data_IF_489585904884
#
_entry.id   IF_489585904884
#
_cell.length_a   1.000
_cell.length_b   1.000
_cell.length_c   1.000
_cell.angle_alpha   90.00
_cell.angle_beta   90.00
_cell.angle_gamma   90.00
#
_symmetry.space_group_name_H-M   'P 1'
#
loop_
_entity.id
_entity.type
_entity.pdbx_description
1 polymer ?
#
# COMPACT_ATOMS: atom_id res chain seq x y z
N UNK A 1 -9.58 -3.08 -28.68
CA UNK A 1 -10.75 -2.64 -28.38
C UNK A 1 -11.17 -3.00 -26.56
N UNK A 2 -10.82 -2.66 -25.80
CA UNK A 2 -10.69 -2.89 -24.17
C UNK A 2 -11.58 -3.15 -23.85
N UNK A 3 -11.69 -3.93 -22.42
CA UNK A 3 -13.25 -4.08 -21.84
C UNK A 3 -12.62 -3.04 -20.44
N UNK A 4 -11.87 -2.65 -19.92
CA UNK A 4 -11.29 -2.39 -18.60
C UNK A 4 -12.39 -1.28 -18.04
N UNK A 5 -13.52 -0.67 -18.48
CA UNK A 5 -14.40 0.22 -17.92
C UNK A 5 -15.97 -1.21 -17.13
N UNK A 6 -15.51 -2.22 -16.57
CA UNK A 6 -16.15 -2.82 -15.77
C UNK A 6 -16.27 -3.06 -14.61
N UNK A 7 -16.70 -3.20 -13.59
CA UNK A 7 -16.57 -3.38 -12.04
C UNK A 7 -15.81 -4.80 -11.67
N UNK A 8 -15.34 -5.13 -10.71
CA UNK A 8 -15.16 -6.13 -10.32
C UNK A 8 -15.46 -8.12 -9.83
N UNK A 9 -16.82 -7.13 -10.18
CA UNK A 9 -17.81 -8.39 -10.06
C UNK A 9 -18.31 -8.29 -11.85
N UNK A 10 -18.02 -7.81 -12.78
CA UNK A 10 -18.09 -7.75 -14.62
C UNK A 10 -19.00 -6.74 -14.41
N UNK A 11 -19.61 -6.15 -13.70
CA UNK A 11 -20.62 -5.53 -14.40
C UNK A 11 -19.79 -4.02 -14.81
N UNK A 12 -20.65 -3.23 -15.67
CA UNK A 12 -20.88 -1.89 -16.82
C UNK A 12 -20.95 -1.40 -15.73
N UNK A 13 -20.46 0.17 -16.05
CA UNK A 13 -21.15 1.52 -15.20
C UNK A 13 -22.62 1.97 -14.98
N UNK A 14 -22.93 1.52 -16.59
CA UNK A 14 -24.83 1.96 -16.83
C UNK A 14 -25.47 0.82 -16.04
N UNK A 15 -24.84 -0.21 -15.72
CA UNK A 15 -25.73 -1.65 -15.12
C UNK A 15 -25.55 -1.02 -13.38
N UNK A 16 -24.55 -0.73 -12.70
CA UNK A 16 -24.12 0.01 -11.26
C UNK A 16 -24.88 1.25 -11.16
N UNK A 17 -25.27 2.54 -12.32
CA UNK A 17 -25.43 3.08 -12.44
C UNK A 17 -27.71 3.17 -12.26
N UNK A 18 -28.10 1.77 -12.94
CA UNK A 18 -28.98 1.33 -12.78
C UNK A 18 -29.35 0.77 -11.39
N UNK A 19 -29.01 -0.33 -10.86
CA UNK A 19 -29.05 -0.73 -9.36
C UNK A 19 -28.61 0.49 -8.21
N UNK A 20 -27.74 1.40 -8.82
CA UNK A 20 -27.98 2.28 -7.55
C UNK A 20 -29.54 3.43 -7.55
N UNK A 21 -29.74 3.53 -8.95
CA UNK A 21 -31.12 4.15 -8.85
C UNK A 21 -32.54 2.98 -8.79
N UNK A 22 -32.16 1.98 -8.35
CA UNK A 22 -33.41 0.95 -7.73
C UNK A 22 -33.01 1.20 -5.82
N UNK A 23 -31.56 1.25 -5.77
CA UNK A 23 -31.38 1.39 -4.16
C UNK A 23 -32.08 2.68 -3.75
N UNK A 24 -31.14 3.63 -4.25
CA UNK A 24 -31.71 5.24 -3.95
C UNK A 24 -33.85 5.32 -3.79
N UNK A 25 -34.50 4.26 -4.31
CA UNK A 25 -35.82 4.44 -4.28
C UNK A 25 -36.25 3.35 -3.39
N UNK A 26 -35.82 2.30 -2.98
CA UNK A 26 -35.88 1.42 -2.01
C UNK A 26 -35.53 1.42 -0.34
N UNK A 27 -34.07 2.63 -0.59
CA UNK A 27 -33.86 2.98 0.79
C UNK A 27 -34.14 4.39 1.01
N UNK A 28 -34.13 5.44 0.28
CA UNK A 28 -34.27 6.54 0.22
C UNK A 28 -33.04 7.56 0.71
N UNK A 29 -31.85 7.15 0.21
CA UNK A 29 -30.82 7.67 0.34
C UNK A 29 -30.53 8.68 -0.88
N UNK A 30 -29.90 9.56 -0.96
CA UNK A 30 -29.28 10.53 -1.84
C UNK A 30 -28.93 9.86 -2.91
N UNK A 31 -28.65 10.08 -4.24
CA UNK A 31 -28.47 9.30 -5.33
C UNK A 31 -26.80 9.46 -5.45
N UNK A 32 -25.79 9.91 -4.91
CA UNK A 32 -24.68 9.74 -4.49
C UNK A 32 -23.99 8.94 -3.75
N UNK A 33 -25.15 8.91 -2.44
CA UNK A 33 -24.60 7.88 -1.47
C UNK A 33 -24.82 6.27 -1.89
N UNK A 34 -26.35 6.20 -3.04
CA UNK A 34 -26.25 5.10 -3.54
C UNK A 34 -25.40 4.61 -4.38
N UNK A 35 -25.23 5.45 -5.33
CA UNK A 35 -23.95 4.86 -6.23
C UNK A 35 -22.70 4.96 -5.38
N UNK A 36 -22.10 6.01 -4.52
CA UNK A 36 -20.83 5.01 -3.02
C UNK A 36 -21.42 3.82 -3.37
N UNK A 37 -22.56 2.75 -3.02
CA UNK A 37 -22.81 1.99 -2.06
C UNK A 37 -22.96 1.14 -2.76
N UNK A 38 -23.49 1.01 -4.57
CA UNK A 38 -23.94 0.49 -5.12
C UNK A 38 -22.10 -0.28 -6.02
N UNK A 39 -21.40 0.72 -5.86
CA UNK A 39 -20.37 0.53 -6.20
C UNK A 39 -19.39 -0.37 -5.07
N UNK A 40 -19.52 -0.24 -4.02
CA UNK A 40 -19.02 -1.46 -2.91
C UNK A 40 -19.57 -2.26 -2.77
N UNK A 41 -20.71 -2.26 -3.67
CA UNK A 41 -21.70 -3.91 -3.62
C UNK A 41 -20.92 -4.21 -4.63
N UNK A 42 -20.59 -3.88 -5.60
CA UNK A 42 -20.40 -4.36 -7.15
C UNK A 42 -18.36 -4.55 -7.01
N UNK A 43 -17.89 -4.25 -6.09
CA UNK A 43 -16.39 -4.84 -5.29
C UNK A 43 -15.66 -3.53 -5.78
N UNK A 44 -15.88 -2.30 -5.68
CA UNK A 44 -15.07 -0.89 -5.88
C UNK A 44 -15.36 0.21 -4.78
N UNK A 45 -14.37 -0.35 -3.60
CA UNK A 45 -14.36 0.77 -2.40
C UNK A 45 -13.79 1.86 -2.80
N UNK A 46 -14.63 2.44 -3.39
CA UNK A 46 -13.96 3.87 -3.93
C UNK A 46 -15.30 4.61 -3.75
N UNK A 47 -15.58 6.21 -3.56
CA UNK A 47 -16.35 6.59 -4.00
C UNK A 47 -16.64 6.89 -5.63
N UNK A 48 -18.03 7.44 -5.93
CA UNK A 48 -18.04 7.29 -7.44
C UNK A 48 -17.48 8.27 -8.15
N UNK A 49 -17.13 9.42 -7.68
CA UNK A 49 -16.21 10.84 -8.26
C UNK A 49 -14.94 9.57 -8.80
N UNK A 50 -14.16 8.52 -8.25
CA UNK A 50 -13.02 8.01 -8.64
C UNK A 50 -13.17 7.01 -8.89
N UNK A 51 -14.25 6.15 -9.54
CA UNK A 51 -14.77 5.51 -10.18
C UNK A 51 -14.28 4.84 -11.52
N UNK A 52 -14.43 6.52 -12.64
CA UNK A 52 -13.64 6.42 -13.88
C UNK A 52 -12.04 5.90 -13.91
N UNK A 53 -11.37 6.51 -12.56
CA UNK A 53 -9.46 6.49 -12.19
C UNK A 53 -9.49 4.87 -11.91
N UNK A 54 -10.80 4.47 -10.98
CA UNK A 54 -10.80 2.84 -10.55
C UNK A 54 -11.08 1.92 -11.79
N UNK A 55 -11.49 2.17 -13.09
CA UNK A 55 -11.49 1.53 -14.21
C UNK A 55 -10.87 1.87 -15.33
N UNK A 56 -10.19 2.82 -15.65
CA UNK A 56 -9.27 3.98 -16.51
C UNK A 56 -7.90 3.19 -15.90
N UNK A 57 -7.60 2.75 -14.68
CA UNK A 57 -6.38 2.47 -14.59
C UNK A 57 -5.57 1.47 -15.31
N UNK A 58 -6.20 1.43 -16.02
CA UNK A 58 -5.29 0.52 -17.73
C UNK A 58 -4.95 1.44 -18.44
N UNK A 59 -5.26 2.75 -18.55
CA UNK A 59 -5.03 3.34 -20.30
C UNK A 59 -3.57 3.77 -19.48
N UNK A 60 -2.81 3.61 -18.87
CA UNK A 60 -1.53 4.13 -19.28
C UNK A 60 -0.53 2.98 -18.96
N UNK A 61 0.31 2.59 -20.31
CA UNK A 61 1.33 1.96 -20.58
C UNK A 61 2.21 1.36 -19.87
N UNK A 62 2.31 2.47 -18.78
CA UNK A 62 3.69 2.72 -17.97
C UNK A 62 3.42 2.54 -16.35
N UNK A 63 2.12 2.55 -16.38
CA UNK A 63 1.75 2.92 -14.77
C UNK A 63 1.71 0.98 -14.18
N UNK A 64 1.93 1.31 -13.19
CA UNK A 64 1.87 0.08 -11.77
C UNK A 64 0.82 0.15 -10.53
N UNK A 65 0.92 1.06 -9.93
CA UNK A 65 0.13 1.58 -9.35
C UNK A 65 -0.08 2.57 -8.53
N UNK A 66 -0.69 3.32 -8.10
CA UNK A 66 -0.95 4.93 -7.63
C UNK A 66 -1.79 4.74 -6.23
N UNK A 67 -0.56 5.18 -5.37
CA UNK A 67 -0.92 5.03 -3.80
C UNK A 67 -1.01 6.73 -3.48
N UNK A 68 -2.46 6.36 -2.34
CA UNK A 68 -2.50 8.37 -2.20
C UNK A 68 -2.55 7.66 -0.11
N UNK A 69 -1.68 8.98 0.45
CA UNK A 69 -1.44 8.89 1.54
C UNK A 69 -1.63 9.97 2.28
N UNK A 70 -3.00 10.15 3.06
CA UNK A 70 -3.15 11.99 3.69
C UNK A 70 -2.16 12.16 4.46
N UNK A 71 -1.64 13.62 4.57
CA UNK A 71 -1.23 13.90 5.07
C UNK A 71 -1.44 14.57 6.33
N UNK A 72 -0.98 14.84 7.26
CA UNK A 72 -0.96 15.21 8.83
C UNK A 72 -1.88 16.54 8.78
N UNK A 73 -1.31 17.80 8.27
CA UNK A 73 -1.72 18.84 7.84
C UNK A 73 -2.82 19.22 7.23
N UNK A 74 -3.77 18.14 6.51
CA UNK A 74 -4.90 17.85 5.66
C UNK A 74 -4.60 17.72 4.20
N UNK A 75 -5.05 17.29 3.15
CA UNK A 75 -4.81 16.68 1.99
C UNK A 75 -4.28 15.66 1.87
N UNK A 76 -3.78 15.11 0.95
CA UNK A 76 -3.36 13.76 0.05
C UNK A 76 -2.53 13.64 -0.64
N UNK A 77 -1.44 13.15 -0.59
CA UNK A 77 0.10 12.60 -1.14
C UNK A 77 -0.49 11.68 -2.02
N UNK A 78 -0.31 12.05 -3.13
CA UNK A 78 -0.71 10.60 -4.58
C UNK A 78 0.72 10.64 -4.63
N UNK A 79 1.14 9.70 -5.26
CA UNK A 79 2.28 9.32 -5.91
C UNK A 79 1.94 8.28 -6.76
N UNK A 80 2.72 8.03 -8.48
CA UNK A 80 2.52 6.59 -8.93
C UNK A 80 3.64 5.78 -8.96
N UNK A 81 3.76 4.80 -9.05
CA UNK A 81 4.71 4.02 -9.30
C UNK A 81 4.42 3.52 -10.86
N UNK A 82 6.10 3.69 -11.44
CA UNK A 82 5.40 3.03 -13.23
C UNK A 82 7.04 2.27 -13.37
N UNK A 83 6.67 1.83 -14.40
CA UNK A 83 7.59 0.70 -14.84
C UNK A 83 9.24 1.65 -14.90
N UNK A 84 9.20 2.97 -15.25
CA UNK A 84 10.77 3.59 -14.64
C UNK A 84 11.42 3.49 -13.27
N UNK A 85 10.05 3.53 -12.88
CA UNK A 85 9.90 3.91 -10.72
C UNK A 85 8.94 3.48 -10.38
N UNK A 86 9.24 1.65 -9.91
CA UNK A 86 8.39 0.79 -10.01
C UNK A 86 8.47 0.58 -8.34
N UNK A 87 9.67 1.20 -7.58
CA UNK A 87 9.82 1.15 -5.87
C UNK A 87 9.29 2.22 -5.23
N UNK A 88 8.80 2.40 -3.77
CA UNK A 88 8.72 2.48 -2.95
C UNK A 88 9.75 2.54 -1.54
N UNK A 89 10.76 3.57 -1.30
CA UNK A 89 11.33 2.69 -0.25
C UNK A 89 10.89 2.87 1.26
N UNK A 90 11.32 1.92 2.19
CA UNK A 90 10.21 2.14 3.69
C UNK A 90 11.95 1.98 4.58
N UNK A 91 11.82 3.33 5.22
CA UNK A 91 13.35 3.32 6.00
C UNK A 91 12.77 3.71 7.36
N UNK A 92 13.18 2.62 8.32
CA UNK A 92 13.55 3.17 9.58
C UNK A 92 14.27 2.02 10.82
N UNK A 93 14.48 2.55 11.94
CA UNK A 93 15.10 1.76 12.75
C UNK A 93 14.30 0.71 13.66
N UNK A 94 14.87 -0.28 14.08
CA UNK A 94 14.32 -1.33 14.75
C UNK A 94 13.09 -0.90 15.85
N UNK A 95 11.66 -1.14 15.75
CA UNK A 95 10.31 -0.89 16.21
C UNK A 95 10.12 0.33 15.96
N UNK A 96 10.96 1.52 14.59
CA UNK A 96 10.02 2.66 14.02
C UNK A 96 8.98 2.42 13.23
N UNK A 97 8.38 1.22 13.06
CA UNK A 97 7.68 1.29 12.09
C UNK A 97 7.33 0.61 10.91
N UNK A 98 8.43 -0.03 10.22
CA UNK A 98 8.69 0.20 8.31
C UNK A 98 7.33 -1.12 7.88
N UNK A 99 7.40 -2.29 8.67
CA UNK A 99 6.27 -3.51 7.99
C UNK A 99 5.29 -2.41 7.96
N UNK A 100 4.65 -2.26 9.38
CA UNK A 100 3.17 -1.64 8.86
C UNK A 100 2.98 -0.70 8.59
N UNK A 101 3.90 0.27 8.65
CA UNK A 101 3.70 1.38 7.38
C UNK A 101 3.37 0.93 5.88
N UNK A 102 4.60 -0.09 5.03
CA UNK A 102 3.87 -0.70 4.26
C UNK A 102 2.86 -1.42 3.54
N UNK A 103 2.57 -2.03 5.14
CA UNK A 103 0.92 -3.22 4.92
C UNK A 103 -0.27 -2.30 4.73
N UNK A 104 -0.12 -0.79 5.29
CA UNK A 104 -1.06 0.41 5.81
C UNK A 104 -1.18 0.81 4.07
N UNK A 105 -0.11 0.66 3.38
CA UNK A 105 -0.14 1.47 2.00
C UNK A 105 -0.61 0.49 1.28
N UNK A 106 -0.25 -0.95 1.18
CA UNK A 106 -0.79 -1.67 0.63
C UNK A 106 -2.43 -1.73 1.33
N UNK A 107 -3.37 -2.39 2.49
CA UNK A 107 -4.64 -1.58 2.37
C UNK A 107 -5.34 -0.37 1.55
N UNK A 108 -4.40 0.67 1.52
CA UNK A 108 -4.77 1.88 0.73
C UNK A 108 -4.78 1.73 -0.45
N UNK A 109 -3.45 0.92 -1.14
CA UNK A 109 -3.80 0.39 -2.58
C UNK A 109 -4.93 -0.56 -2.81
N UNK A 110 -5.57 -1.55 -1.82
CA UNK A 110 -6.21 -2.26 -2.24
C UNK A 110 -7.51 -1.95 -2.09
N UNK A 111 -7.82 -0.87 -1.56
CA UNK A 111 -8.45 -0.27 -1.82
C UNK A 111 -8.67 0.98 -3.15
N UNK A 112 -7.77 1.11 -3.51
CA UNK A 112 -8.09 1.78 -4.53
C UNK A 112 -7.43 1.21 -5.99
N UNK A 113 -7.20 0.01 -5.62
CA UNK A 113 -6.71 -0.93 -7.14
C UNK A 113 -7.37 -2.06 -7.06
N UNK A 114 -7.27 -3.03 -7.85
CA UNK A 114 -7.76 -4.22 -8.39
C UNK A 114 -6.95 -5.06 -8.13
N UNK A 115 -5.17 -5.05 -8.44
CA UNK A 115 -4.53 -6.03 -8.27
C UNK A 115 -4.35 -6.55 -6.84
N UNK A 116 -3.63 -7.15 -6.69
CA UNK A 116 -2.95 -8.23 -5.66
C UNK A 116 -2.09 -7.63 -4.56
N UNK A 117 -1.97 -7.83 -3.49
CA UNK A 117 -0.54 -7.86 -2.70
C UNK A 117 -0.31 -9.16 -2.46
N UNK A 118 1.17 -8.81 -2.95
CA UNK A 118 2.47 -10.05 -2.39
C UNK A 118 3.03 -9.71 -1.49
N UNK A 119 2.71 -10.37 0.17
CA UNK A 119 3.84 -10.46 0.69
C UNK A 119 4.94 -11.14 0.63
N UNK A 120 5.97 -11.10 0.35
CA UNK A 120 7.66 -11.38 0.76
C UNK A 120 8.03 -11.33 2.26
N UNK A 121 7.97 -11.90 3.13
CA UNK A 121 8.69 -11.67 4.18
C UNK A 121 9.56 -13.01 4.72
N UNK A 122 10.92 -12.71 5.53
CA UNK A 122 11.28 -13.61 5.87
C UNK A 122 10.77 -14.75 7.70
N UNK A 123 9.81 -14.10 7.82
CA UNK A 123 9.46 -14.78 9.24
C UNK A 123 8.27 -15.34 8.74
N UNK A 124 8.18 -16.81 8.65
CA UNK A 124 7.58 -18.37 8.45
C UNK A 124 6.13 -18.19 9.91
N UNK A 125 5.34 -17.46 9.50
CA UNK A 125 3.88 -17.85 9.86
C UNK A 125 3.62 -18.84 9.74
N UNK A 126 3.73 -19.58 11.17
CA UNK A 126 3.01 -20.54 11.76
C UNK A 126 1.77 -20.79 12.11
N UNK A 127 0.24 -20.88 12.12
CA UNK A 127 -0.42 -20.14 13.01
C UNK A 127 -0.07 -20.83 14.16
N UNK A 128 -0.19 -19.77 15.24
CA UNK A 128 0.15 -19.95 16.38
C UNK A 128 -0.77 -21.30 17.13
N UNK A 129 0.22 -22.74 17.75
CA UNK A 129 -0.31 -23.69 17.98
C UNK A 129 -0.17 -23.51 19.48
N UNK A 130 -0.79 -22.61 19.88
CA UNK A 130 -1.63 -23.02 21.39
C UNK A 130 -0.26 -22.89 22.60
N UNK A 131 -0.71 -21.51 23.08
CA UNK A 131 0.09 -20.65 24.62
C UNK A 131 1.47 -20.44 23.80
N UNK A 132 2.05 -19.24 23.72
CA UNK A 132 2.81 -18.67 24.43
C UNK A 132 2.62 -16.65 23.89
N UNK A 133 3.20 -16.05 24.63
CA UNK A 133 2.38 -14.70 24.72
C UNK A 133 3.01 -13.55 23.50
N UNK A 134 1.73 -13.69 22.17
CA UNK A 134 1.59 -13.10 21.06
C UNK A 134 1.51 -11.55 21.28
N UNK A 135 2.60 -10.79 21.51
CA UNK A 135 2.63 -9.49 21.72
C UNK A 135 1.79 -8.31 21.36
N UNK A 136 0.90 -7.79 21.94
CA UNK A 136 0.09 -7.23 20.98
C UNK A 136 0.22 -5.74 20.48
N UNK A 137 0.99 -5.99 18.78
CA UNK A 137 1.68 -5.34 18.37
C UNK A 137 2.25 -5.86 17.24
N UNK A 138 2.46 -6.99 16.68
CA UNK A 138 3.07 -7.51 14.94
C UNK A 138 2.50 -6.75 14.32
N UNK A 139 3.43 -6.69 12.89
CA UNK A 139 2.84 -6.51 11.58
C UNK A 139 2.06 -7.73 10.87
N UNK A 140 2.04 -8.92 11.43
CA UNK A 140 1.30 -10.37 10.98
C UNK A 140 -0.14 -9.89 11.47
N UNK A 141 -0.67 -9.43 12.46
CA UNK A 141 -1.53 -8.49 12.70
C UNK A 141 -2.21 -7.81 11.73
N UNK A 142 -1.39 -7.16 11.20
CA UNK A 142 -1.94 -6.15 9.59
C UNK A 142 -2.43 -7.07 8.67
N UNK A 143 -1.04 -8.12 8.38
CA UNK A 143 -1.21 -9.01 7.30
C UNK A 143 -2.60 -9.41 7.14
N UNK A 144 -3.03 -10.45 8.33
CA UNK A 144 -4.31 -11.44 8.45
C UNK A 144 -5.54 -10.63 8.59
N UNK A 145 -5.70 -9.58 9.12
CA UNK A 145 -6.59 -8.57 8.70
C UNK A 145 -7.11 -7.87 7.21
N UNK A 146 -5.84 -7.51 6.96
CA UNK A 146 -5.50 -7.30 5.38
C UNK A 146 -6.48 -8.33 4.72
N UNK A 147 -5.93 -9.80 4.67
CA UNK A 147 -6.39 -10.85 3.83
C UNK A 147 -7.44 -11.25 4.59
N UNK A 148 -8.04 -11.24 4.99
CA UNK A 148 -9.19 -11.08 6.12
C UNK A 148 -10.25 -10.21 5.17
N UNK A 149 -10.15 -9.17 5.02
CA UNK A 149 -10.74 -7.77 4.07
C UNK A 149 -10.95 -8.34 2.71
N UNK A 150 -9.65 -8.53 1.95
CA UNK A 150 -9.83 -8.57 0.30
C UNK A 150 -9.36 -10.39 0.15
N UNK A 151 -10.14 -11.03 0.55
CA UNK A 151 -10.11 -12.29 -0.15
C UNK A 151 -9.47 -12.64 -1.62
N UNK A 152 -8.80 -14.25 -1.72
CA UNK A 152 -8.32 -13.92 -3.12
C UNK A 152 -7.05 -12.32 -3.45
N UNK A 153 -7.08 -11.38 -2.65
CA UNK A 153 -6.29 -10.38 -3.26
C UNK A 153 -4.92 -10.41 -2.34
N UNK A 154 -4.85 -11.07 -1.62
CA UNK A 154 -3.69 -11.74 -0.26
C UNK A 154 -2.74 -12.36 -0.57
N UNK A 155 -1.94 -12.74 -1.38
CA UNK A 155 -0.93 -13.33 -1.57
C UNK A 155 0.56 -13.45 -0.37
N UNK A 156 0.57 -15.34 -0.01
CA UNK A 156 2.13 -14.85 0.81
C UNK A 156 2.93 -15.54 -0.05
N UNK A 157 3.93 -15.31 -0.57
CA UNK A 157 4.71 -15.92 -0.99
C UNK A 157 5.75 -16.51 -0.36
N UNK A 158 5.82 -17.91 -0.45
CA UNK A 158 6.49 -18.42 0.61
C UNK A 158 8.24 -18.76 -0.32
N UNK A 159 9.08 -18.14 0.46
CA UNK A 159 10.36 -18.62 -0.10
C UNK A 159 10.69 -20.22 0.41
N UNK A 160 11.44 -20.81 -0.43
CA UNK A 160 11.83 -22.20 -0.27
C UNK A 160 12.71 -22.23 0.42
N UNK A 161 12.57 -23.79 1.39
CA UNK A 161 13.64 -24.37 2.09
C UNK A 161 14.32 -23.73 2.76
N UNK A 162 14.40 -22.85 4.01
CA UNK A 162 13.91 -23.76 5.27
C UNK A 162 14.79 -25.27 5.61
N UNK A 163 16.29 -24.90 5.77
CA UNK A 163 17.18 -25.84 7.00
C UNK A 163 17.22 -24.81 8.05
N UNK A 164 17.70 -25.05 9.00
CA UNK A 164 17.35 -24.48 10.42
C UNK A 164 18.63 -23.62 10.66
N UNK A 165 19.61 -23.40 10.26
CA UNK A 165 20.55 -22.85 10.43
C UNK A 165 21.11 -21.48 9.86
N UNK A 166 20.53 -21.13 8.67
CA UNK A 166 20.64 -19.58 8.03
C UNK A 166 19.37 -19.10 7.22
N UNK A 167 18.84 -17.93 8.30
CA UNK A 167 18.49 -17.13 8.17
C UNK A 167 18.48 -16.12 6.81
N UNK A 168 18.81 -16.34 5.71
CA UNK A 168 19.53 -16.41 4.65
C UNK A 168 18.59 -16.74 3.02
N UNK A 169 17.72 -15.74 2.78
CA UNK A 169 16.66 -15.87 1.78
C UNK A 169 17.41 -15.18 0.64
N UNK A 170 17.83 -15.91 -0.58
CA UNK A 170 17.99 -15.91 -1.60
C UNK A 170 17.60 -14.21 -2.71
N UNK A 171 17.66 -14.16 -3.81
CA UNK A 171 17.29 -13.10 -4.69
C UNK A 171 15.62 -13.42 -4.50
N UNK A 172 15.18 -12.02 -4.67
CA UNK A 172 13.84 -11.98 -5.04
C UNK A 172 13.10 -12.46 -5.92
N UNK A 173 12.31 -14.11 -5.89
CA UNK A 173 11.73 -14.24 -6.78
C UNK A 173 10.00 -14.66 -6.56
N UNK A 174 9.53 -14.28 -7.77
CA UNK A 174 8.08 -13.66 -8.06
C UNK A 174 7.58 -15.14 -8.44
N UNK A 175 8.37 -16.03 -9.05
CA UNK A 175 7.51 -17.01 -9.57
C UNK A 175 6.62 -17.69 -9.04
N UNK A 176 7.19 -18.15 -7.98
CA UNK A 176 5.91 -18.87 -7.03
C UNK A 176 4.36 -18.12 -6.99
N UNK A 177 4.26 -17.10 -6.88
CA UNK A 177 3.17 -16.49 -6.80
C UNK A 177 2.46 -15.88 -7.93
N UNK A 178 3.51 -15.86 -9.13
CA UNK A 178 2.77 -15.62 -10.51
C UNK A 178 2.19 -13.96 -10.55
N UNK A 179 2.74 -12.85 -10.19
CA UNK A 179 1.80 -11.28 -9.91
C UNK A 179 1.61 -11.12 -11.17
N UNK A 180 0.60 -10.15 -11.17
CA UNK A 180 0.16 -10.20 -12.61
C UNK A 180 0.12 -8.52 -12.69
N UNK A 181 0.30 -8.05 -13.78
CA UNK A 181 0.98 -6.82 -14.47
C UNK A 181 -0.10 -5.70 -13.26
N UNK A 182 0.60 -4.89 -12.71
CA UNK A 182 -0.25 -3.34 -11.38
C UNK A 182 -0.48 -4.39 -10.27
N UNK A 183 0.13 -5.51 -10.05
CA UNK A 183 0.03 -5.81 -8.74
C UNK A 183 1.25 -5.05 -7.78
N UNK A 184 1.19 -5.17 -6.60
CA UNK A 184 1.78 -4.69 -4.86
C UNK A 184 2.72 -5.98 -4.56
N UNK A 185 3.98 -5.80 -4.79
CA UNK A 185 5.11 -6.33 -3.65
C UNK A 185 5.49 -5.58 -2.44
N UNK A 186 5.00 -5.95 -1.29
CA UNK A 186 5.92 -5.94 -0.14
C UNK A 186 6.59 -6.87 0.44
N UNK A 187 7.97 -6.12 0.34
CA UNK A 187 9.21 -7.00 0.24
C UNK A 187 9.52 -6.54 2.32
N UNK A 188 9.23 -7.20 2.94
CA UNK A 188 9.84 -7.15 4.19
C UNK A 188 11.21 -7.19 4.94
N UNK A 189 11.59 -6.69 5.37
CA UNK A 189 13.03 -6.79 5.79
C UNK A 189 13.77 -7.22 4.68
N UNK A 190 14.01 -6.08 3.94
CA UNK A 190 15.10 -6.97 2.96
C UNK A 190 16.64 -6.87 2.98
N UNK A 191 16.89 -6.85 4.24
CA UNK A 191 18.48 -7.36 4.56
C UNK A 191 17.93 -8.90 5.05
N UNK A 192 17.42 -9.61 4.59
CA UNK A 192 17.03 -11.09 5.03
C UNK A 192 16.35 -11.58 4.18
N UNK A 193 15.35 -10.91 3.50
CA UNK A 193 14.70 -11.32 1.80
C UNK A 193 15.29 -10.59 0.43
N UNK A 194 15.30 -11.07 -0.57
CA UNK A 194 16.88 -10.77 -1.05
C UNK A 194 17.84 -10.24 -1.19
N UNK A 195 18.30 -10.38 -0.11
CA UNK A 195 20.05 -10.37 0.41
C UNK A 195 20.69 -10.58 -0.30
N UNK A 196 21.69 -9.59 -1.00
CA UNK A 196 22.62 -9.64 -1.65
C UNK A 196 22.49 -8.66 -3.20
N UNK A 197 20.84 -8.70 -3.14
CA UNK A 197 20.40 -8.33 -4.31
C UNK A 197 20.93 -6.77 -4.32
N UNK A 198 21.61 -5.94 -5.51
CA UNK A 198 20.89 -4.22 -5.46
C UNK A 198 20.24 -3.98 -5.47
N UNK A 199 19.75 -2.76 -5.59
CA UNK A 199 18.22 -1.79 -5.57
C UNK A 199 17.87 -1.98 -7.04
N UNK A 200 19.29 -1.77 -8.52
CA UNK A 200 19.06 -1.91 -9.45
C UNK A 200 17.94 -3.92 -10.15
N UNK A 201 19.23 -4.51 -9.40
CA UNK A 201 18.38 -5.51 -9.38
C UNK A 201 16.41 -5.86 -9.14
N UNK A 202 16.34 -5.77 -7.99
CA UNK A 202 15.21 -4.95 -6.91
C UNK A 202 14.33 -4.37 -8.23
N UNK A 203 14.75 -3.60 -8.66
CA UNK A 203 13.92 -2.86 -9.96
C UNK A 203 13.33 -3.34 -11.35
N UNK A 204 15.08 -4.19 -11.56
CA UNK A 204 14.10 -4.74 -13.44
C UNK A 204 13.71 -6.52 -12.61
N UNK A 205 13.45 -6.94 -11.92
CA UNK A 205 12.06 -8.12 -11.59
C UNK A 205 11.01 -7.24 -11.28
N UNK A 206 11.25 -5.81 -10.35
CA UNK A 206 9.82 -5.78 -10.93
C UNK A 206 9.53 -4.97 -12.32
N UNK A 207 9.94 -4.52 -13.10
CA UNK A 207 9.95 -4.37 -14.42
C UNK A 207 9.87 -5.72 -15.06
N UNK A 208 10.37 -6.68 -14.75
CA UNK A 208 10.33 -7.79 -15.49
C UNK A 208 8.08 -8.18 -15.30
N UNK A 209 7.93 -8.28 -14.16
CA UNK A 209 6.79 -8.59 -13.74
C UNK A 209 5.61 -7.59 -13.59
N UNK A 210 5.90 -6.52 -14.02
CA UNK A 210 4.80 -5.00 -14.26
C UNK A 210 4.85 -4.81 -13.08
N UNK A 211 5.16 -4.91 -11.67
CA UNK A 211 4.54 -4.74 -10.59
C UNK A 211 5.23 -3.67 -9.77
N UNK A 212 4.42 -2.67 -8.51
CA UNK A 212 5.04 -2.20 -7.69
C UNK A 212 5.59 -2.92 -6.84
N UNK A 213 6.40 -2.26 -5.91
CA UNK A 213 7.40 -2.91 -4.86
C UNK A 213 7.30 -1.67 -3.68
N UNK A 214 6.96 -2.26 -2.75
CA UNK A 214 7.57 -1.73 -1.54
C UNK A 214 8.61 -2.26 -0.35
N UNK A 215 9.74 -1.56 -0.38
CA UNK A 215 10.78 -2.45 0.11
C UNK A 215 11.35 -1.68 1.94
N UNK A 216 10.74 -2.44 2.74
CA UNK A 216 11.63 -2.27 3.92
C UNK A 216 12.98 -2.35 4.04
N UNK A 217 13.31 -1.76 4.71
CA UNK A 217 14.93 -1.83 5.20
C UNK A 217 15.20 -0.67 6.73
N UNK A 218 16.30 -1.64 7.10
CA UNK A 218 17.45 -0.51 8.00
C UNK A 218 18.19 0.86 7.46
N UNK A 219 18.22 2.17 7.92
CA UNK A 219 19.02 3.02 7.40
C UNK A 219 20.16 3.22 7.36
N UNK A 220 20.57 2.56 6.42
CA UNK A 220 22.32 2.71 5.91
C UNK A 220 22.97 2.69 7.04
N UNK A 221 24.61 2.92 6.64
CA UNK A 221 25.04 3.44 4.94
C UNK A 221 25.48 2.54 3.78
N UNK A 222 25.39 2.54 2.83
CA UNK A 222 26.13 3.40 2.11
C UNK A 222 27.69 3.69 1.53
N UNK A 223 28.29 2.63 2.56
CA UNK A 223 29.66 1.90 1.74
C UNK A 223 29.98 1.48 0.52
N UNK A 224 29.31 -0.24 0.73
CA UNK A 224 29.30 -1.23 -0.16
C UNK A 224 28.35 -0.93 -1.65
N UNK A 225 26.99 -0.13 -1.27
CA UNK A 225 26.05 -0.06 -1.89
C UNK A 225 26.34 1.12 -2.97
N UNK A 226 27.20 0.41 -4.04
CA UNK A 226 27.34 2.04 -5.17
C UNK A 226 26.02 1.67 -5.74
N UNK A 227 25.57 2.06 -5.67
CA UNK A 227 24.95 3.10 -6.89
C UNK A 227 25.60 3.30 -8.25
N UNK A 228 26.12 2.19 -8.88
CA UNK A 228 27.36 3.08 -10.42
C UNK A 228 26.71 4.85 -10.53
N UNK A 229 27.90 5.53 -11.01
CA UNK A 229 26.97 6.46 -12.24
C UNK A 229 26.93 5.99 -13.31
N UNK A 230 26.24 5.28 -13.52
CA UNK A 230 25.26 4.95 -14.18
C UNK A 230 24.12 6.03 -14.83
N UNK A 231 24.02 5.93 -15.82
CA UNK A 231 22.50 6.58 -16.94
C UNK A 231 21.40 6.14 -16.04
N UNK A 232 21.61 5.07 -15.35
CA UNK A 232 19.60 4.65 -15.40
C UNK A 232 19.43 5.39 -13.94
N UNK A 233 18.07 5.76 -14.54
CA UNK A 233 17.55 7.07 -13.77
C UNK A 233 16.95 6.11 -12.42
N UNK A 234 16.86 7.07 -11.09
CA UNK A 234 16.87 6.16 -9.97
C UNK A 234 15.32 5.44 -9.62
N UNK A 235 15.09 4.50 -9.47
CA UNK A 235 14.20 3.75 -9.98
C UNK A 235 12.77 3.93 -8.70
N UNK A 236 12.97 4.33 -7.79
CA UNK A 236 12.32 4.97 -6.92
C UNK A 236 11.65 6.13 -7.36
N UNK A 237 10.10 5.73 -6.73
CA UNK A 237 9.52 7.26 -6.94
C UNK A 237 9.27 7.99 -5.44
N UNK A 238 8.75 6.77 -4.35
CA UNK A 238 9.22 7.58 -2.82
C UNK A 238 9.98 7.23 -2.10
N UNK A 239 10.12 7.92 -1.02
CA UNK A 239 10.77 7.89 0.18
C UNK A 239 10.22 8.09 1.33
N UNK A 240 10.43 7.13 2.17
CA UNK A 240 8.89 7.15 3.35
C UNK A 240 10.25 6.83 4.65
N UNK A 241 10.37 7.82 5.60
CA UNK A 241 11.33 7.98 6.74
C UNK A 241 10.16 7.23 8.08
N UNK A 242 10.32 6.22 8.54
CA UNK A 242 9.18 6.13 9.67
C UNK A 242 10.21 6.03 11.13
N UNK A 243 9.56 7.04 11.84
CA UNK A 243 9.92 7.81 13.25
C UNK A 243 8.56 7.02 13.90
N UNK A 244 8.96 6.67 15.17
CA UNK A 244 8.01 6.34 16.46
C UNK A 244 8.97 7.24 17.44
N UNK A 245 7.87 8.21 17.64
CA UNK A 245 8.33 8.36 19.19
C UNK A 245 8.38 7.94 20.72
N UNK A 246 9.64 8.86 21.35
CA UNK A 246 9.71 7.78 22.64
C UNK A 246 8.74 7.75 23.60
N UNK A 247 7.37 8.92 23.22
CA UNK A 247 6.82 8.75 24.51
C UNK A 247 5.47 8.82 23.99
N UNK A 248 4.97 8.56 22.79
CA UNK A 248 3.53 8.71 21.94
C UNK A 248 3.94 6.96 21.07
N UNK A 249 2.91 6.09 20.71
CA UNK A 249 2.45 5.40 20.14
C UNK A 249 2.25 5.74 18.72
N UNK A 250 2.20 6.69 18.26
CA UNK A 250 2.74 7.68 16.70
C UNK A 250 4.10 7.18 16.02
N UNK A 251 3.72 6.72 14.85
CA UNK A 251 4.78 6.93 13.84
C UNK A 251 4.36 8.01 12.93
N UNK A 252 5.82 8.76 13.02
CA UNK A 252 5.63 10.08 11.73
C UNK A 252 6.45 9.16 10.82
N UNK A 253 5.77 10.06 9.72
CA UNK A 253 6.39 9.20 8.32
C UNK A 253 6.61 10.26 7.33
N UNK A 254 7.94 10.60 7.10
CA UNK A 254 8.82 11.90 6.43
C UNK A 254 8.29 11.52 5.04
N UNK A 255 7.75 11.93 3.61
CA UNK A 255 7.71 11.32 2.81
C UNK A 255 8.21 12.59 1.82
N UNK A 256 9.26 11.77 0.66
CA UNK A 256 9.83 12.80 -0.04
C UNK A 256 9.55 12.26 -1.98
N UNK A 257 9.30 12.47 -2.47
CA UNK A 257 9.08 11.92 -4.10
C UNK A 257 10.41 12.50 -4.66
N UNK A 258 11.01 11.57 -5.59
CA UNK A 258 12.04 11.02 -5.91
C UNK A 258 11.80 12.29 -7.88
N UNK A 259 10.72 12.62 -8.43
CA UNK A 259 10.18 13.20 -9.04
C UNK A 259 10.25 14.09 -9.65
N UNK A 260 9.53 14.91 -8.48
CA UNK A 260 9.25 16.19 -8.64
C UNK A 260 9.49 17.05 -7.04
N UNK A 261 10.48 16.15 -6.02
CA UNK A 261 11.30 16.95 -5.01
C UNK A 261 9.92 17.03 -3.80
N UNK A 262 8.78 16.81 -4.19
CA UNK A 262 7.41 16.85 -2.90
C UNK A 262 7.95 16.02 -1.38
N UNK A 263 7.54 17.02 -0.87
CA UNK A 263 7.68 16.66 1.04
C UNK A 263 6.24 16.48 1.34
N UNK A 264 6.19 15.83 1.99
CA UNK A 264 5.22 15.85 3.53
C UNK A 264 5.36 15.37 4.53
N UNK A 265 4.35 14.93 5.54
CA UNK A 265 4.54 14.40 6.92
C UNK A 265 3.02 13.20 6.83
N UNK A 266 2.97 12.33 6.96
CA UNK A 266 2.10 11.41 7.37
C UNK A 266 2.05 11.09 8.75
N UNK A 267 0.80 10.73 9.14
CA UNK A 267 0.66 10.47 10.75
C UNK A 267 0.40 8.88 10.69
N UNK A 268 0.32 7.52 11.29
CA UNK A 268 -0.01 6.92 12.28
C UNK A 268 0.09 6.61 13.52
N UNK A 269 -1.92 7.57 13.61
CA UNK A 269 -2.39 7.29 14.92
C UNK A 269 -2.55 6.56 15.42
N UNK A 270 -2.30 6.31 16.81
CA UNK A 270 -3.14 5.26 18.10
C UNK A 270 -4.31 5.71 17.76
N UNK A 271 -5.42 4.46 18.05
CA UNK A 271 -6.25 4.51 18.36
C UNK A 271 -7.03 2.96 18.74
N UNK A 272 -5.76 2.31 18.53
CA UNK A 272 -6.13 0.36 19.03
C UNK A 272 -4.51 0.52 19.27
N UNK A 273 -4.19 -1.06 19.56
CA UNK A 273 -3.28 -1.36 19.61
C UNK A 273 -2.38 -1.37 18.43
N UNK A 274 -0.93 -1.77 18.16
CA UNK A 274 -0.14 -2.16 17.05
C UNK A 274 -0.88 -3.19 16.46
N UNK A 275 -0.86 -3.45 15.39
CA UNK A 275 -1.34 -4.65 14.34
C UNK A 275 -2.62 -4.57 14.46
N UNK A 276 -3.05 -3.84 14.93
CA UNK A 276 -4.95 -3.62 14.94
C UNK A 276 -5.68 -3.17 13.40
N UNK A 277 -6.98 -3.64 13.03
CA UNK A 277 -7.44 -3.05 11.61
C UNK A 277 -8.11 -1.67 12.17
N UNK A 278 -8.35 -1.52 13.51
CA UNK A 278 -8.48 0.02 13.97
C UNK A 278 -7.19 1.11 13.75
N UNK A 279 -6.67 0.60 14.01
CA UNK A 279 -4.90 1.59 13.39
C UNK A 279 -4.91 1.61 11.62
N UNK A 280 -4.88 3.44 11.82
CA UNK A 280 -5.35 3.87 10.29
C UNK A 280 -3.84 5.24 10.29
N UNK A 281 -3.85 5.66 9.01
CA UNK A 281 -3.75 6.82 8.68
C UNK A 281 -4.87 7.75 9.47
N UNK A 282 -4.34 8.97 9.89
CA UNK A 282 -5.88 9.35 10.34
C UNK A 282 -5.43 11.13 10.23
N UNK A 283 -6.68 11.28 9.44
CA UNK A 283 -6.73 12.63 9.45
C UNK A 283 -6.62 13.69 10.71
N UNK A 284 -5.86 14.96 10.95
CA UNK A 284 -6.70 15.86 11.82
C UNK A 284 -7.81 16.56 11.22
N UNK A 285 -8.48 16.63 11.81
CA UNK A 285 -9.89 17.27 11.49
C UNK A 285 -9.60 18.80 12.09
N UNK A 286 -8.65 19.31 12.79
CA UNK A 286 -8.52 20.57 13.43
C UNK A 286 -8.34 21.60 11.58
N UNK A 287 -7.89 20.92 10.65
CA UNK A 287 -7.95 22.01 9.14
C UNK A 287 -9.41 22.04 9.06
N UNK A 288 -10.39 21.74 9.07
CA UNK A 288 -11.87 22.15 9.23
C UNK A 288 -12.35 23.16 9.53
N UNK A 289 -11.64 23.69 10.53
CA UNK A 289 -12.10 25.20 11.86
C UNK A 289 -11.88 26.36 10.93
N UNK A 290 -11.23 26.42 9.67
CA UNK A 290 -10.81 27.56 9.51
C UNK A 290 -12.37 27.62 7.82
N UNK A 291 -12.72 26.64 7.76
CA UNK A 291 -14.04 26.83 6.64
C UNK A 291 -15.41 27.05 6.99
N UNK A 292 -15.54 27.39 7.89
CA UNK A 292 -16.25 27.90 8.77
C UNK A 292 -16.90 28.79 9.50
N UNK A 293 -15.69 29.80 9.77
CA UNK A 293 -15.35 31.21 10.04
C UNK A 293 -15.70 31.97 8.46
N UNK A 294 -15.08 31.72 7.72
CA UNK A 294 -14.99 32.56 6.42
C UNK A 294 -16.47 32.89 5.32
N UNK A 295 -17.78 32.02 6.10
CA UNK A 295 -19.17 32.27 5.62
C UNK A 295 -20.08 31.84 6.57
N UNK A 296 -19.38 32.62 7.76
CA UNK A 296 -20.14 32.77 9.14
C UNK A 296 -20.35 34.71 9.57
N UNK A 297 -19.57 35.18 8.89
CA UNK A 297 -19.33 36.80 9.25
C UNK A 297 -19.47 37.87 7.70
N UNK A 298 -20.61 38.30 7.54
CA UNK A 298 -20.63 39.15 6.31
C UNK A 298 -20.67 38.39 5.00
#
# INVERSE_FOLDING_TARGET
MTNSNRFPSGASIDQVKKDARKLAKSTGLSLHEALDQAAAEHGAQVPWNRIQEFLAGDDDETLLARVSLPLHEGGIFTVSLTEARPLISVTGRPGGGKSTTALLIADRYLTSSRGRVHLVSPLHLQPASVVEDVSEGCWTDVWDRIALKYPGRCVRVVCPERTAEMYMVGPLDLTPSQPERGDLVVLDERYHCAKGQSLVDVAEIARMWRVGVILCKHPRPWEDETIPNESVGDPFSLHIKCRRERRSDECRLQLEEMVNGRRGECLIVPGAPYGSSKRKFRFQRSALGALKSHFACK
#
